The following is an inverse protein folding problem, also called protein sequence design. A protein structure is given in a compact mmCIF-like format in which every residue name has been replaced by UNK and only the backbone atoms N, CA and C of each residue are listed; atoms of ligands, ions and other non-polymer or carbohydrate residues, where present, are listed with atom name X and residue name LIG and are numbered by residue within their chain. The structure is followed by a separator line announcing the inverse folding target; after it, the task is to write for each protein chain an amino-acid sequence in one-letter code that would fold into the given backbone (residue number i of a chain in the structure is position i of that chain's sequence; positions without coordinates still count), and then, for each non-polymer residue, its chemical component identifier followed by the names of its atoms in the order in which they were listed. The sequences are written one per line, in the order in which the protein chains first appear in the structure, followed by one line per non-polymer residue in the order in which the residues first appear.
data_IF_178724516960
#
_entry.id   IF_178724516960
#
_cell.length_a   1.000
_cell.length_b   1.000
_cell.length_c   1.000
_cell.angle_alpha   90.00
_cell.angle_beta   90.00
_cell.angle_gamma   90.00
#
_symmetry.space_group_name_H-M   'P 1'
#
loop_
_entity.id
_entity.type
_entity.pdbx_description
1 polymer ?
#
# COMPACT_ATOMS: atom_id res chain seq x y z
N UNK A 1 -24.72 31.86 -3.85
CA UNK A 1 -23.55 31.47 -2.99
C UNK A 1 -23.70 30.61 -2.20
N UNK A 2 -23.86 29.17 -1.99
CA UNK A 2 -24.30 28.41 -1.10
C UNK A 2 -22.94 27.63 -1.05
N UNK A 3 -23.35 27.01 0.75
CA UNK A 3 -22.64 26.30 1.59
C UNK A 3 -20.81 25.45 1.02
N UNK A 4 -20.48 26.17 2.50
CA UNK A 4 -19.17 25.27 2.56
C UNK A 4 -19.59 23.83 2.50
N UNK A 5 -19.22 23.00 1.66
CA UNK A 5 -19.35 21.66 1.75
C UNK A 5 -18.31 20.98 3.07
N UNK A 6 -18.97 20.85 4.25
CA UNK A 6 -18.12 19.99 5.61
C UNK A 6 -17.70 19.08 4.73
N UNK A 7 -16.27 18.77 4.43
CA UNK A 7 -15.23 17.73 4.09
C UNK A 7 -15.28 16.71 5.37
N UNK A 8 -15.67 15.61 4.75
CA UNK A 8 -15.90 14.15 5.83
C UNK A 8 -14.19 13.99 6.28
N UNK A 9 -14.15 13.29 7.43
CA UNK A 9 -12.95 13.07 8.30
C UNK A 9 -11.96 11.81 7.01
N UNK A 10 -13.25 11.05 6.14
CA UNK A 10 -12.30 10.13 5.47
C UNK A 10 -11.78 10.81 4.04
N UNK A 11 -12.11 12.24 3.14
CA UNK A 11 -11.89 13.37 2.36
C UNK A 11 -10.93 14.00 2.99
N UNK A 12 -10.46 14.44 4.15
CA UNK A 12 -9.58 14.94 4.81
C UNK A 12 -8.39 13.54 4.51
N UNK A 13 -8.67 12.68 5.49
CA UNK A 13 -7.69 11.55 5.60
C UNK A 13 -7.15 11.55 4.35
N UNK A 14 -7.88 10.90 3.29
CA UNK A 14 -7.58 10.53 2.01
C UNK A 14 -6.49 11.72 1.13
N UNK A 15 -7.31 12.94 1.62
CA UNK A 15 -6.20 14.44 1.00
C UNK A 15 -4.81 14.52 1.76
N UNK A 16 -4.36 13.95 2.68
CA UNK A 16 -3.34 13.76 3.97
C UNK A 16 -2.47 13.59 2.44
N UNK A 17 -0.77 14.31 2.65
CA UNK A 17 0.30 13.95 2.15
C UNK A 17 0.86 12.40 2.44
N UNK A 18 1.30 11.23 1.72
CA UNK A 18 1.25 10.34 2.07
C UNK A 18 0.10 9.13 2.23
N UNK A 19 -1.08 9.73 2.09
CA UNK A 19 -2.17 8.76 1.88
C UNK A 19 -3.07 8.96 0.79
N UNK A 20 -2.16 9.36 -0.76
CA UNK A 20 -2.11 9.28 -1.72
C UNK A 20 -2.97 7.43 -2.46
N UNK A 21 -2.72 6.36 -1.69
CA UNK A 21 -2.53 5.20 -1.70
C UNK A 21 -4.04 4.74 -1.24
N UNK A 22 -4.99 5.66 -0.37
CA UNK A 22 -6.27 5.15 0.15
C UNK A 22 -7.41 5.77 -0.64
N UNK A 23 -8.31 4.99 -1.23
CA UNK A 23 -9.66 5.42 -1.92
C UNK A 23 -10.77 5.72 -0.72
N UNK A 24 -11.75 7.00 -0.64
CA UNK A 24 -12.39 7.76 -0.25
C UNK A 24 -13.66 6.88 0.16
N UNK A 25 -13.80 5.92 -0.80
CA UNK A 25 -15.58 5.34 -0.64
C UNK A 25 -15.76 3.78 0.10
N UNK A 26 -14.79 4.19 1.50
CA UNK A 26 -15.02 3.23 1.92
C UNK A 26 -16.17 3.06 2.87
N UNK A 27 -16.90 4.54 3.33
CA UNK A 27 -17.93 4.16 3.95
C UNK A 27 -19.27 4.11 3.41
N UNK A 28 -19.29 3.93 2.40
CA UNK A 28 -20.79 3.66 1.46
C UNK A 28 -20.79 2.37 0.94
N UNK A 29 -19.50 1.15 1.06
CA UNK A 29 -19.77 0.27 1.02
C UNK A 29 -20.23 -0.24 2.27
N UNK A 30 -20.04 -0.71 3.62
CA UNK A 30 -20.16 -0.79 4.49
C UNK A 30 -21.62 -1.26 5.03
N UNK A 31 -22.38 -0.16 4.31
CA UNK A 31 -23.70 -0.13 4.97
C UNK A 31 -24.56 -1.28 3.74
N UNK A 32 -23.75 -2.10 3.10
CA UNK A 32 -24.55 -2.97 1.97
C UNK A 32 -23.94 -4.54 2.38
N UNK A 33 -23.07 -4.89 3.11
CA UNK A 33 -22.17 -5.78 3.60
C UNK A 33 -22.80 -6.29 4.94
N UNK A 34 -24.11 -7.10 5.44
CA UNK A 34 -24.44 -7.83 6.31
C UNK A 34 -24.99 -7.08 7.17
N UNK A 35 -26.46 -7.56 7.05
CA UNK A 35 -27.44 -6.92 8.03
C UNK A 35 -26.76 -7.92 9.04
N UNK A 36 -26.88 -7.81 10.56
CA UNK A 36 -26.47 -8.33 11.34
C UNK A 36 -24.98 -8.14 12.24
N UNK A 37 -25.30 -6.87 13.11
CA UNK A 37 -24.25 -6.70 14.52
C UNK A 37 -23.25 -6.14 13.55
N UNK A 38 -23.29 -4.97 12.74
CA UNK A 38 -22.93 -3.72 12.87
C UNK A 38 -23.29 -2.63 13.32
N UNK A 39 -24.28 -2.58 14.34
CA UNK A 39 -24.82 -1.54 14.98
C UNK A 39 -23.79 -1.33 15.57
N UNK A 40 -23.32 0.46 15.43
CA UNK A 40 -22.42 1.14 16.55
C UNK A 40 -21.04 1.09 15.82
N UNK A 41 -20.54 1.52 14.64
CA UNK A 41 -19.53 2.38 14.08
C UNK A 41 -19.36 4.08 14.19
N UNK A 42 -20.66 4.55 14.78
CA UNK A 42 -20.39 5.86 15.16
C UNK A 42 -19.94 6.05 16.27
N UNK A 43 -18.60 6.59 16.83
CA UNK A 43 -18.33 6.81 17.93
C UNK A 43 -19.05 6.88 18.93
N UNK A 44 -19.41 5.57 19.63
CA UNK A 44 -20.39 6.05 21.00
C UNK A 44 -19.29 6.20 21.89
N UNK A 45 -18.24 7.12 21.70
CA UNK A 45 -18.10 8.52 22.97
C UNK A 45 -19.03 8.99 22.30
N UNK A 46 -20.73 9.17 22.61
CA UNK A 46 -21.16 10.17 23.08
C UNK A 46 -21.60 10.55 23.78
N UNK A 47 -20.17 11.32 24.76
CA UNK A 47 -20.49 11.57 26.05
C UNK A 47 -21.48 12.36 26.72
N UNK A 48 -22.42 11.91 27.63
CA UNK A 48 -23.40 12.51 27.83
C UNK A 48 -23.13 13.84 27.97
N UNK A 49 -24.08 15.01 27.64
CA UNK A 49 -23.91 16.33 27.24
C UNK A 49 -23.44 16.73 28.13
N UNK A 50 -23.19 16.42 29.37
CA UNK A 50 -22.65 17.20 30.65
C UNK A 50 -21.06 16.50 31.38
N UNK A 51 -20.37 15.55 30.34
CA UNK A 51 -19.18 15.35 30.45
C UNK A 51 -18.29 16.68 29.39
N UNK A 52 -17.84 17.41 30.35
CA UNK A 52 -16.43 18.32 30.03
C UNK A 52 -15.44 17.56 29.37
N UNK A 53 -15.09 17.28 28.25
CA UNK A 53 -14.02 16.82 27.89
C UNK A 53 -13.12 17.36 28.39
N UNK A 54 -12.43 17.18 29.23
CA UNK A 54 -10.84 18.06 29.77
C UNK A 54 -10.03 17.90 28.84
N UNK A 55 -9.97 18.77 28.11
CA UNK A 55 -9.24 19.06 26.26
C UNK A 55 -7.35 18.88 26.45
N UNK A 56 -7.48 17.71 27.47
CA UNK A 56 -6.22 16.99 27.15
C UNK A 56 -5.53 16.14 25.82
N UNK A 57 -3.84 17.26 25.46
CA UNK A 57 -4.00 16.97 23.98
C UNK A 57 -3.33 15.74 23.74
N UNK A 58 -2.65 14.93 24.75
CA UNK A 58 -2.40 13.39 24.76
C UNK A 58 -3.62 12.44 24.50
N UNK A 59 -4.40 12.64 25.01
CA UNK A 59 -5.99 12.14 24.81
C UNK A 59 -6.58 12.36 22.94
N UNK A 60 -6.67 13.34 22.76
CA UNK A 60 -6.89 13.78 21.54
C UNK A 60 -5.71 12.88 20.06
N UNK A 61 -4.67 12.99 20.58
CA UNK A 61 -3.45 12.17 19.28
C UNK A 61 -3.67 10.59 19.61
N UNK A 62 -4.01 10.43 20.40
CA UNK A 62 -4.39 9.28 20.78
C UNK A 62 -5.67 8.33 20.33
N UNK A 63 -6.59 9.33 20.02
CA UNK A 63 -7.71 9.18 19.17
C UNK A 63 -7.70 9.19 17.91
N UNK A 64 -7.14 10.32 17.28
CA UNK A 64 -6.63 10.48 15.88
C UNK A 64 -5.54 8.78 15.42
N UNK A 65 -4.75 8.80 15.85
CA UNK A 65 -4.10 7.37 15.71
C UNK A 65 -4.82 6.19 15.90
N UNK A 66 -5.90 6.14 16.58
CA UNK A 66 -6.85 4.90 17.05
C UNK A 66 -7.74 4.91 15.38
N UNK A 67 -7.98 6.02 15.01
CA UNK A 67 -8.84 6.58 14.32
C UNK A 67 -7.97 6.06 12.68
N UNK A 68 -6.94 6.71 12.63
CA UNK A 68 -6.61 6.21 11.22
C UNK A 68 -6.14 4.76 11.21
N UNK A 69 -5.51 4.07 12.53
CA UNK A 69 -5.00 2.50 12.32
C UNK A 69 -7.13 1.39 12.15
N UNK A 70 -7.86 2.31 12.64
CA UNK A 70 -9.31 1.42 12.47
C UNK A 70 -9.89 1.84 10.83
N UNK A 71 -9.61 3.22 10.84
CA UNK A 71 -9.87 3.37 9.02
C UNK A 71 -8.96 2.27 7.89
N UNK A 72 -7.34 2.58 8.32
CA UNK A 72 -6.65 2.05 7.21
C UNK A 72 -7.05 -0.31 7.74
N UNK A 73 -7.29 -0.76 8.44
CA UNK A 73 -7.57 -1.99 8.68
C UNK A 73 -9.45 -2.29 7.43
N UNK A 74 -9.91 -1.18 7.97
CA UNK A 74 -11.38 -1.21 7.42
C UNK A 74 -11.23 -1.15 5.86
N UNK A 75 -10.22 0.02 5.17
CA UNK A 75 -9.56 -0.47 3.72
C UNK A 75 -9.10 -1.29 3.08
N UNK A 76 -8.61 -1.97 4.10
CA UNK A 76 -8.46 -3.37 3.99
C UNK A 76 -9.08 -4.45 3.09
N UNK A 77 -10.32 -4.47 4.15
CA UNK A 77 -11.24 -4.91 3.56
C UNK A 77 -12.35 -4.92 2.47
N UNK A 78 -12.14 -3.43 2.51
CA UNK A 78 -13.13 -2.60 1.45
C UNK A 78 -12.45 -2.83 0.07
N UNK A 79 -11.18 -2.82 0.13
CA UNK A 79 -10.69 -3.33 -1.41
C UNK A 79 -10.54 -4.41 -2.22
N UNK A 80 -11.51 -6.05 -1.40
CA UNK A 80 -11.71 -6.25 -1.57
C UNK A 80 -12.71 -6.81 -2.45
N UNK A 81 -13.84 -6.19 -2.11
CA UNK A 81 -15.24 -6.35 -2.56
C UNK A 81 -15.20 -5.64 -3.97
N UNK A 82 -15.94 -6.07 -4.50
CA UNK A 82 -16.26 -5.60 -6.18
C UNK A 82 -16.42 -3.59 -6.15
N UNK A 83 -16.91 -3.68 -5.03
CA UNK A 83 -16.81 -2.00 -4.90
C UNK A 83 -15.57 -1.33 -5.07
N UNK A 84 -15.04 -1.38 -3.63
CA UNK A 84 -13.66 -1.46 -3.83
C UNK A 84 -12.49 -1.45 -4.85
N UNK A 85 -12.31 -2.18 -5.50
CA UNK A 85 -11.95 -3.06 -6.42
C UNK A 85 -12.04 -1.98 -7.56
N UNK A 86 -13.27 -1.72 -8.13
CA UNK A 86 -13.99 -0.92 -9.17
C UNK A 86 -13.63 0.53 -8.49
N UNK A 87 -12.91 1.18 -7.81
CA UNK A 87 -12.41 2.62 -7.20
C UNK A 87 -10.94 2.44 -7.26
N UNK A 88 -10.19 1.42 -6.70
CA UNK A 88 -9.33 1.43 -6.80
C UNK A 88 -8.68 1.10 -8.32
N UNK A 89 -9.05 0.61 -9.10
CA UNK A 89 -8.94 0.42 -10.40
C UNK A 89 -9.11 1.98 -11.11
N UNK A 90 -10.46 3.11 -10.61
CA UNK A 90 -10.24 3.94 -10.95
C UNK A 90 -9.16 5.27 -10.41
N UNK A 91 -8.64 4.65 -9.15
CA UNK A 91 -7.93 5.60 -8.52
C UNK A 91 -6.51 5.13 -8.97
N UNK A 92 -5.96 3.86 -9.59
CA UNK A 92 -4.50 3.24 -9.71
C UNK A 92 -4.41 3.28 -10.91
N UNK A 93 -5.37 3.35 -11.92
CA UNK A 93 -5.18 3.28 -13.34
C UNK A 93 -4.17 4.59 -13.96
N UNK A 94 -4.12 5.82 -13.43
CA UNK A 94 -3.16 6.55 -13.97
C UNK A 94 -1.54 7.10 -12.93
N UNK A 95 -1.25 5.94 -11.83
CA UNK A 95 -0.92 6.27 -10.70
C UNK A 95 0.78 5.53 -11.55
N UNK A 96 1.56 6.04 -12.13
CA UNK A 96 2.94 5.49 -13.16
C UNK A 96 3.78 5.76 -12.29
N UNK A 97 4.52 4.24 -12.45
CA UNK A 97 5.61 4.20 -11.09
C UNK A 97 6.55 2.62 -11.64
N UNK A 98 6.11 1.96 -12.37
CA UNK A 98 6.72 0.83 -12.52
C UNK A 98 7.81 0.83 -13.54
N UNK A 99 9.07 0.13 -12.64
CA UNK A 99 10.18 0.08 -13.57
C UNK A 99 10.31 -0.92 -14.71
N UNK A 100 9.12 -1.36 -15.24
CA UNK A 100 8.49 -1.95 -16.71
C UNK A 100 7.58 -1.55 -17.53
N UNK A 101 8.60 -0.44 -18.09
CA UNK A 101 7.86 0.73 -19.06
C UNK A 101 6.66 1.51 -18.57
N UNK A 102 7.14 2.31 -16.90
CA UNK A 102 6.11 3.09 -16.63
C UNK A 102 4.73 2.54 -16.50
N UNK A 103 4.41 0.60 -16.28
CA UNK A 103 3.79 -0.05 -16.12
C UNK A 103 2.93 0.76 -15.01
N UNK A 104 1.34 0.93 -15.04
CA UNK A 104 0.52 1.28 -13.31
C UNK A 104 0.98 0.17 -12.73
N UNK A 105 1.29 0.43 -11.27
CA UNK A 105 1.40 -0.32 -10.14
C UNK A 105 0.31 0.05 -9.15
N UNK A 106 0.02 -1.26 -8.02
CA UNK A 106 -0.48 -1.47 -6.95
C UNK A 106 -0.21 -1.29 -5.49
N UNK A 107 -0.72 -1.00 -4.51
CA UNK A 107 -0.10 -0.76 -3.26
C UNK A 107 -0.49 -1.80 -2.49
N UNK A 108 0.66 -2.88 -2.17
CA UNK A 108 0.25 -4.12 -1.41
C UNK A 108 0.85 -4.31 0.05
N UNK A 109 0.65 -5.02 1.08
CA UNK A 109 1.10 -5.47 2.38
C UNK A 109 1.98 -6.38 2.05
N UNK A 110 3.32 -6.49 2.20
CA UNK A 110 3.61 -7.97 3.28
C UNK A 110 3.08 -8.53 4.08
N UNK A 111 2.41 -8.08 4.92
CA UNK A 111 2.14 -8.89 6.00
C UNK A 111 0.73 -8.09 6.45
N UNK A 112 -0.29 -8.78 6.68
CA UNK A 112 -2.04 -8.45 7.27
C UNK A 112 -1.76 -8.14 8.96
N UNK A 113 -0.84 -8.08 9.12
CA UNK A 113 -0.61 -7.40 10.42
C UNK A 113 0.26 -6.20 10.48
N UNK A 114 -0.57 -5.23 11.49
CA UNK A 114 -0.25 -3.77 11.15
C UNK A 114 1.44 -3.47 12.51
N UNK A 115 2.38 -2.89 12.01
CA UNK A 115 3.58 -2.65 11.95
C UNK A 115 4.54 -3.39 11.40
N UNK A 116 4.47 -4.75 10.81
CA UNK A 116 5.14 -5.40 10.54
C UNK A 116 5.89 -5.69 9.30
N UNK A 117 5.14 -4.54 8.34
CA UNK A 117 5.69 -4.04 7.43
C UNK A 117 4.91 -2.83 6.88
N UNK A 118 5.92 -2.09 5.93
CA UNK A 118 5.03 -0.55 5.64
C UNK A 118 5.03 -1.10 4.32
N UNK A 119 3.92 -0.19 3.42
CA UNK A 119 3.51 -0.76 1.98
C UNK A 119 4.24 -0.84 0.76
N UNK A 120 3.98 -1.58 0.20
CA UNK A 120 4.62 -2.08 -1.48
C UNK A 120 4.04 -1.83 -2.46
N UNK A 121 4.83 -1.75 -3.19
CA UNK A 121 3.78 -1.44 -5.30
C UNK A 121 4.40 -2.82 -5.33
N UNK A 122 3.00 -3.46 -5.95
CA UNK A 122 2.60 -4.42 -6.71
C UNK A 122 3.03 -4.27 -8.23
N UNK A 123 4.34 -4.51 -9.04
CA UNK A 123 4.35 -4.55 -10.61
C UNK A 123 3.18 -5.52 -11.17
N UNK A 124 2.14 -5.66 -12.02
CA UNK A 124 1.57 -6.70 -12.84
C UNK A 124 2.28 -7.01 -13.84
N UNK A 125 2.64 -6.62 -14.33
CA UNK A 125 3.80 -7.01 -15.38
C UNK A 125 5.21 -7.68 -15.29
N UNK A 126 6.05 -7.69 -14.40
CA UNK A 126 6.91 -8.14 -13.89
C UNK A 126 6.30 -9.74 -12.62
N UNK A 127 5.24 -8.86 -12.45
CA UNK A 127 4.82 -9.64 -10.98
C UNK A 127 6.11 -9.86 -9.78
N UNK A 128 5.92 -8.78 -9.53
CA UNK A 128 7.15 -8.66 -8.36
C UNK A 128 6.67 -7.04 -7.34
N UNK A 129 7.87 -7.00 -6.75
CA UNK A 129 7.02 -6.09 -5.73
C UNK A 129 8.30 -5.18 -5.14
N UNK A 130 7.95 -4.25 -5.06
CA UNK A 130 8.99 -2.95 -5.28
C UNK A 130 8.28 -1.85 -3.65
N UNK A 131 9.89 -1.00 -3.45
CA UNK A 131 9.45 -0.28 -2.41
C UNK A 131 8.83 1.01 -3.11
N UNK A 132 7.90 1.86 -3.12
CA UNK A 132 7.46 3.05 -2.79
C UNK A 132 8.68 4.38 -3.46
N UNK A 133 8.79 4.95 -4.16
CA UNK A 133 9.87 5.80 -4.90
C UNK A 133 9.86 6.76 -3.76
N UNK A 134 9.00 7.64 -3.56
CA UNK A 134 8.44 9.08 -2.87
C UNK A 134 9.12 8.37 -1.12
N UNK A 135 9.53 8.72 -0.12
CA UNK A 135 9.76 9.05 1.10
C UNK A 135 8.16 9.24 1.87
N UNK A 136 7.49 9.85 1.15
CA UNK A 136 5.95 10.14 2.06
C UNK A 136 5.68 8.80 2.07
N UNK A 137 5.49 7.86 1.48
CA UNK A 137 4.44 6.33 1.33
C UNK A 137 5.18 5.69 2.22
N UNK A 138 6.76 6.28 2.95
CA UNK A 138 7.27 4.91 3.69
C UNK A 138 6.60 4.97 4.94
N UNK A 139 5.52 5.55 5.74
CA UNK A 139 5.01 5.66 6.88
C UNK A 139 3.74 4.52 6.75
N UNK A 140 3.30 4.81 5.76
CA UNK A 140 2.40 3.82 5.47
C UNK A 140 2.07 2.49 5.91
N UNK A 141 1.35 2.26 6.94
CA UNK A 141 1.00 0.18 6.87
C UNK A 141 0.27 -0.41 5.65
N UNK A 142 1.76 -1.30 5.33
CA UNK A 142 0.91 -2.21 4.44
C UNK A 142 -0.21 -2.84 4.67
N UNK A 143 -0.45 -3.16 6.09
CA UNK A 143 -1.64 -3.97 6.84
C UNK A 143 -3.33 -3.45 6.03
N UNK A 144 -2.27 -2.33 5.85
CA UNK A 144 -4.01 -1.50 5.35
C UNK A 144 -4.77 -1.76 4.11
N UNK A 145 -3.93 -2.42 3.16
CA UNK A 145 -4.04 -3.00 1.88
C UNK A 145 -4.25 -4.25 1.85
N UNK A 146 -3.48 -5.05 2.66
CA UNK A 146 -3.08 -6.31 2.49
C UNK A 146 -2.52 -7.23 1.62
N UNK A 147 -2.44 -8.40 2.06
CA UNK A 147 -1.30 -9.19 0.84
C UNK A 147 -2.05 -9.74 -0.41
N UNK A 148 -3.57 -9.86 -0.43
CA UNK A 148 -4.39 -10.15 -1.04
C UNK A 148 -4.58 -9.78 -2.37
N UNK A 149 -4.59 -8.08 -2.55
CA UNK A 149 -5.50 -6.86 -3.04
C UNK A 149 -5.00 -7.36 -4.31
N UNK A 150 -4.11 -6.93 -4.66
CA UNK A 150 -3.66 -7.24 -6.45
C UNK A 150 -4.06 -8.25 -6.32
N UNK A 151 -3.63 -9.32 -6.13
CA UNK A 151 -4.18 -10.73 -6.38
C UNK A 151 -5.76 -11.24 -7.00
N UNK A 152 -6.67 -10.29 -5.65
CA UNK A 152 -8.07 -10.74 -5.81
C UNK A 152 -8.49 -9.38 -7.01
N UNK A 153 -7.86 -8.33 -7.10
CA UNK A 153 -8.12 -7.26 -8.58
C UNK A 153 -8.21 -8.27 -9.71
N UNK A 154 -6.90 -8.90 -10.09
CA UNK A 154 -6.77 -9.31 -11.47
C UNK A 154 -8.15 -10.79 -11.42
N UNK A 155 -8.08 -11.61 -10.43
CA UNK A 155 -9.11 -12.54 -10.17
C UNK A 155 -10.52 -12.23 -10.79
N UNK A 156 -10.86 -10.96 -9.89
CA UNK A 156 -11.86 -10.10 -10.50
C UNK A 156 -12.22 -9.71 -12.24
N UNK A 157 -10.86 -9.04 -12.25
CA UNK A 157 -10.72 -8.14 -13.50
C UNK A 157 -9.68 -8.92 -14.62
N UNK A 158 -9.78 -10.22 -15.05
CA UNK A 158 -8.89 -10.39 -15.74
C UNK A 158 -7.71 -9.44 -16.88
N UNK A 159 -9.21 -8.68 -17.42
CA UNK A 159 -8.86 -8.21 -18.51
C UNK A 159 -7.64 -7.02 -18.61
N UNK A 160 -7.51 -6.52 -17.19
CA UNK A 160 -6.97 -5.40 -17.29
C UNK A 160 -5.30 -6.03 -16.90
N UNK A 161 -5.02 -7.64 -16.66
CA UNK A 161 -3.87 -7.85 -16.60
C UNK A 161 -3.12 -7.48 -17.79
N UNK A 162 -1.71 -7.04 -17.66
CA UNK A 162 -1.03 -6.56 -18.79
C UNK A 162 -0.30 -7.89 -19.21
N UNK A 163 0.31 -7.78 -20.80
CA UNK A 163 1.17 -8.47 -21.32
C UNK A 163 2.51 -8.54 -20.26
N UNK A 164 3.22 -9.60 -20.81
CA UNK A 164 4.30 -9.69 -20.01
C UNK A 164 5.59 -8.86 -20.96
N UNK A 165 6.70 -8.56 -20.03
CA UNK A 165 8.03 -7.60 -20.94
C UNK A 165 8.50 -8.29 -22.31
N UNK A 166 7.66 -7.22 -23.46
CA UNK A 166 8.59 -8.24 -24.29
C UNK A 166 10.03 -7.80 -24.63
N UNK A 167 10.67 -7.17 -24.27
CA UNK A 167 12.40 -7.48 -24.06
C UNK A 167 12.87 -7.22 -22.57
N UNK A 168 13.59 -8.39 -22.35
CA UNK A 168 14.12 -8.68 -21.14
C UNK A 168 15.62 -7.87 -21.42
N UNK A 169 16.21 -7.04 -20.21
CA UNK A 169 17.86 -6.70 -20.14
C UNK A 169 18.70 -7.80 -20.78
N UNK A 170 19.44 -7.60 -21.40
CA UNK A 170 20.91 -8.34 -22.02
C UNK A 170 21.84 -7.66 -21.52
N UNK A 171 22.88 -8.70 -20.41
CA UNK A 171 23.67 -7.83 -19.80
C UNK A 171 24.81 -7.90 -21.20
N UNK A 172 25.98 -7.18 -21.55
CA UNK A 172 26.87 -6.98 -22.44
C UNK A 172 28.08 -5.95 -21.86
N UNK A 173 29.22 -6.30 -22.43
CA UNK A 173 30.29 -6.08 -21.61
C UNK A 173 31.28 -6.11 -23.41
N UNK A 174 31.67 -4.64 -23.66
CA UNK A 174 32.45 -4.17 -25.06
C UNK A 174 31.39 -5.11 -26.25
N UNK A 175 30.60 -5.04 -26.16
CA UNK A 175 29.28 -5.52 -26.73
C UNK A 175 28.67 -7.05 -26.92
N UNK A 176 29.49 -7.77 -26.21
CA UNK A 176 29.53 -9.48 -25.74
C UNK A 176 28.39 -9.92 -24.90
N UNK A 177 27.64 -10.42 -24.63
CA UNK A 177 26.92 -11.16 -23.78
C UNK A 177 27.85 -11.38 -22.62
N UNK A 178 27.16 -11.41 -21.42
CA UNK A 178 28.17 -11.99 -20.25
C UNK A 178 27.16 -13.38 -20.31
N UNK A 179 27.83 -14.57 -20.28
CA UNK A 179 27.57 -15.90 -20.31
C UNK A 179 27.01 -16.03 -18.57
N UNK A 180 25.61 -16.97 -18.66
CA UNK A 180 25.33 -16.93 -16.87
C UNK A 180 26.35 -17.31 -15.86
N UNK A 181 27.08 -18.75 -16.63
CA UNK A 181 28.39 -19.09 -15.81
C UNK A 181 29.70 -17.94 -15.46
N UNK A 182 29.50 -17.22 -15.91
CA UNK A 182 30.51 -16.21 -15.37
C UNK A 182 29.94 -15.47 -14.09
N UNK A 183 28.71 -15.63 -13.34
CA UNK A 183 28.27 -15.21 -12.43
C UNK A 183 28.47 -15.96 -11.59
N UNK A 184 28.12 -17.43 -11.80
CA UNK A 184 28.62 -18.11 -10.74
C UNK A 184 30.14 -18.49 -10.30
N UNK A 185 30.63 -17.90 -11.05
CA UNK A 185 31.98 -18.02 -10.72
C UNK A 185 32.69 -17.42 -9.94
N UNK A 186 32.29 -16.13 -10.26
CA UNK A 186 31.99 -14.80 -9.55
C UNK A 186 31.64 -14.75 -8.10
N UNK A 187 30.35 -15.54 -7.70
CA UNK A 187 29.70 -15.61 -6.65
C UNK A 187 30.80 -16.59 -5.38
N UNK A 188 31.17 -17.64 -6.17
CA UNK A 188 32.49 -18.84 -5.47
C UNK A 188 33.57 -17.90 -5.48
N UNK A 189 34.04 -17.12 -6.06
CA UNK A 189 35.45 -16.18 -6.01
C UNK A 189 35.36 -15.22 -4.86
N UNK A 190 33.75 -14.46 -4.78
CA UNK A 190 33.28 -13.84 -3.86
C UNK A 190 33.70 -14.82 -2.23
N UNK A 191 32.62 -15.95 -2.17
CA UNK A 191 32.50 -16.66 -0.96
C UNK A 191 34.13 -17.53 -0.34
N UNK A 192 35.05 -17.34 -1.23
CA UNK A 192 36.25 -17.43 -1.24
C UNK A 192 37.52 -16.84 -0.52
N UNK A 193 36.61 -15.30 -1.22
CA UNK A 193 37.86 -14.44 -0.50
C UNK A 193 37.60 -13.85 0.82
N UNK A 194 38.95 -14.41 1.51
CA UNK A 194 39.25 -14.10 2.94
C UNK A 194 39.28 -12.37 3.01
N UNK A 195 39.06 -11.64 3.78
CA UNK A 195 39.32 -10.18 3.94
C UNK A 195 40.94 -10.52 4.74
N UNK A 196 41.75 -9.99 4.27
CA UNK A 196 43.18 -9.43 4.98
C UNK A 196 42.82 -9.31 6.65
N UNK A 197 42.64 -10.01 7.56
CA UNK A 197 42.70 -9.93 8.93
C UNK A 197 43.64 -8.31 8.97
N UNK A 198 43.48 -6.93 9.50
CA UNK A 198 44.27 -5.73 9.58
C UNK A 198 45.00 -6.05 11.07
N UNK A 199 46.10 -6.75 11.11
CA UNK A 199 46.92 -6.76 12.35
C UNK A 199 46.97 -5.43 13.11
N UNK A 200 46.26 -4.73 13.54
CA UNK A 200 46.53 -3.63 14.25
C UNK A 200 47.80 -3.72 15.15
N UNK A 201 49.43 -2.79 14.40
CA UNK A 201 50.37 -2.76 15.14
C UNK A 201 50.08 -1.40 16.38
#
# INVERSE_FOLDING_TARGET
MSSSEEVSWISWFCGLRGNEFFCEGVLGGLMGVSGGSLGVLTPRVAPSPDEELEDNPNQSDLIEQAAEMLYGLIHARYILTNRGIAQMIWCYWFVLGGHCENQPVLPIGLSDIPGEAMVKLYCPKCMDVYTPKSSRHHHTDGAYFGTGFPHMLFMVHPEYRPKRPANQFVPRLYGFKIHPMAYQLQLQAASNFKSPVKTIR
#
